data_IF_916538338099
#
_entry.id   IF_916538338099
#
_cell.length_a   1.000
_cell.length_b   1.000
_cell.length_c   1.000
_cell.angle_alpha   90.00
_cell.angle_beta   90.00
_cell.angle_gamma   90.00
#
_symmetry.space_group_name_H-M   'P 1'
#
loop_
_entity.id
_entity.type
_entity.pdbx_description
1 polymer ?
#
# COMPACT_ATOMS: atom_id res chain seq x y z
N UNK A 1 0.23 -11.36 0.10
CA UNK A 1 -0.97 -9.97 -0.27
C UNK A 1 -1.56 -10.21 -0.98
N UNK A 2 -3.23 -9.92 -0.89
CA UNK A 2 -4.04 -10.16 -2.09
C UNK A 2 -3.91 -9.67 -3.42
N UNK A 3 -4.44 -10.05 -4.28
CA UNK A 3 -3.96 -9.76 -5.71
C UNK A 3 -3.97 -8.69 -6.60
N UNK A 4 -5.09 -7.87 -5.82
CA UNK A 4 -5.09 -6.14 -5.61
C UNK A 4 -3.73 -5.53 -5.04
N UNK A 5 -3.15 -5.60 -3.82
CA UNK A 5 -2.15 -4.83 -3.49
C UNK A 5 -0.90 -5.35 -4.37
N UNK A 6 -0.37 -6.30 -4.95
CA UNK A 6 0.19 -7.11 -6.03
C UNK A 6 0.39 -5.54 -6.80
N UNK A 7 -0.80 -6.00 -7.49
CA UNK A 7 -0.92 -5.44 -8.83
C UNK A 7 -0.75 -3.36 -8.35
N UNK A 8 -1.11 -3.38 -7.47
CA UNK A 8 -0.95 -1.98 -6.80
C UNK A 8 0.87 -1.56 -6.99
N UNK A 9 1.34 -2.64 -6.01
CA UNK A 9 2.78 -1.96 -5.82
C UNK A 9 3.58 -2.44 -7.11
N UNK A 10 3.28 -3.11 -8.16
CA UNK A 10 3.39 -3.04 -9.62
C UNK A 10 3.65 -2.07 -10.22
N UNK A 11 2.51 -1.43 -9.88
CA UNK A 11 2.00 0.17 -10.72
C UNK A 11 3.04 1.28 -10.15
N UNK A 12 3.60 1.17 -9.29
CA UNK A 12 4.22 2.02 -8.25
C UNK A 12 5.70 1.72 -8.31
N UNK A 13 5.95 0.42 -9.08
CA UNK A 13 7.48 -0.27 -9.41
C UNK A 13 8.10 0.44 -10.41
N UNK A 14 6.65 0.72 -11.37
CA UNK A 14 6.86 1.07 -12.88
C UNK A 14 7.25 2.88 -12.77
N UNK A 15 7.00 3.77 -11.79
CA UNK A 15 6.93 4.82 -11.84
C UNK A 15 7.79 5.24 -10.72
N UNK A 16 8.67 4.40 -9.98
CA UNK A 16 8.92 5.20 -8.92
C UNK A 16 10.59 6.14 -9.29
N UNK A 17 11.05 5.37 -10.49
CA UNK A 17 12.29 5.96 -10.64
C UNK A 17 12.32 7.43 -11.37
N UNK A 18 10.84 7.90 -10.97
CA UNK A 18 10.33 9.44 -11.58
C UNK A 18 10.76 10.32 -10.47
N UNK A 19 11.52 9.78 -9.28
CA UNK A 19 11.25 10.42 -8.15
C UNK A 19 12.64 10.35 -7.16
N UNK A 20 13.21 11.40 -7.19
CA UNK A 20 14.27 11.49 -6.29
C UNK A 20 13.75 10.85 -4.52
N UNK A 21 15.13 10.76 -3.78
CA UNK A 21 14.77 10.93 -2.26
C UNK A 21 15.51 11.24 -1.37
N UNK A 22 14.76 12.62 -0.85
CA UNK A 22 15.77 13.32 0.48
C UNK A 22 15.95 12.91 1.52
N UNK A 23 16.32 12.40 2.39
CA UNK A 23 16.70 12.30 4.06
C UNK A 23 16.55 13.39 4.78
N UNK A 24 15.41 13.40 5.68
CA UNK A 24 15.37 14.95 6.38
C UNK A 24 15.91 13.85 7.94
N UNK A 25 15.39 12.94 8.64
CA UNK A 25 15.80 12.08 9.71
C UNK A 25 15.88 10.56 9.07
N UNK A 26 15.56 9.76 10.33
CA UNK A 26 15.97 8.36 9.96
C UNK A 26 14.98 7.57 9.85
N UNK A 27 13.77 8.43 10.03
CA UNK A 27 11.99 7.92 9.60
C UNK A 27 11.18 8.85 8.78
N UNK A 28 11.71 9.93 8.30
CA UNK A 28 11.12 10.96 7.91
C UNK A 28 12.20 11.47 6.52
N UNK A 29 11.58 11.39 5.25
CA UNK A 29 11.91 11.61 3.42
C UNK A 29 11.29 12.67 2.79
N UNK A 30 11.84 12.50 2.11
CA UNK A 30 10.83 13.35 0.71
C UNK A 30 11.24 12.67 -0.86
N UNK A 31 10.14 12.71 -1.40
CA UNK A 31 10.03 12.16 -2.59
C UNK A 31 10.14 13.46 -3.32
N UNK A 32 10.63 13.45 -4.40
CA UNK A 32 10.65 14.80 -5.19
C UNK A 32 10.57 14.65 -6.50
N UNK A 33 9.64 15.13 -7.41
CA UNK A 33 9.53 14.95 -8.74
C UNK A 33 10.54 15.65 -9.81
N UNK A 34 10.93 15.29 -10.68
CA UNK A 34 11.67 16.19 -11.36
C UNK A 34 11.15 17.52 -11.90
N UNK A 35 9.97 17.72 -11.52
CA UNK A 35 9.12 19.57 -11.37
C UNK A 35 9.50 20.21 -10.55
N UNK A 36 10.38 19.49 -9.20
CA UNK A 36 10.10 20.12 -8.07
C UNK A 36 9.40 20.01 -6.95
N UNK A 37 8.27 19.49 -7.62
CA UNK A 37 7.13 19.05 -6.14
C UNK A 37 7.48 18.08 -5.27
N UNK A 38 7.28 18.07 -4.14
CA UNK A 38 7.92 17.64 -2.90
C UNK A 38 6.62 16.76 -1.92
N UNK A 39 7.25 15.37 -1.42
CA UNK A 39 6.28 14.94 -0.69
C UNK A 39 6.91 14.42 0.80
N UNK A 40 6.82 14.65 1.42
CA UNK A 40 6.91 14.37 2.85
C UNK A 40 6.07 12.81 3.02
N UNK A 41 7.15 11.52 3.14
CA UNK A 41 6.82 10.81 3.81
C UNK A 41 7.41 10.02 5.31
N UNK A 42 6.24 9.71 5.78
CA UNK A 42 6.70 9.48 7.51
C UNK A 42 6.40 8.20 7.86
N UNK A 43 7.87 7.40 7.90
CA UNK A 43 7.78 5.53 8.30
C UNK A 43 7.38 5.55 9.92
N UNK A 44 6.99 6.21 10.81
CA UNK A 44 6.98 5.99 12.00
C UNK A 44 5.31 5.69 11.80
N UNK A 45 4.62 7.14 11.55
CA UNK A 45 3.36 7.38 11.18
C UNK A 45 2.99 6.66 10.18
N UNK A 46 3.33 5.63 9.36
CA UNK A 46 3.18 5.09 8.17
C UNK A 46 2.14 6.08 7.22
N UNK A 47 2.65 7.39 7.23
CA UNK A 47 2.08 8.44 6.10
C UNK A 47 3.12 8.92 5.20
N UNK A 48 1.86 9.37 3.84
CA UNK A 48 2.57 10.39 2.58
C UNK A 48 1.74 11.79 2.71
N UNK A 49 2.44 12.56 2.20
CA UNK A 49 1.71 13.26 2.09
C UNK A 49 0.33 13.53 0.82
N UNK A 50 0.74 12.93 0.41
CA UNK A 50 -0.20 12.03 -0.67
C UNK A 50 -1.67 11.79 -0.28
N UNK A 51 -1.86 11.32 0.99
CA UNK A 51 -2.52 10.73 1.58
C UNK A 51 -2.92 9.26 1.10
N UNK A 52 -2.49 8.56 -0.08
CA UNK A 52 -2.75 7.02 -0.58
C UNK A 52 -2.74 6.32 0.52
N UNK A 53 -1.72 6.20 1.27
CA UNK A 53 -1.24 5.31 2.30
C UNK A 53 -2.15 5.13 3.39
N UNK A 54 -2.23 6.08 3.97
CA UNK A 54 -3.60 6.67 4.94
C UNK A 54 -5.03 6.23 4.50
N UNK A 55 -5.22 6.42 3.26
CA UNK A 55 -6.62 6.03 2.63
C UNK A 55 -6.82 4.28 2.22
N UNK A 56 -5.43 4.38 1.53
CA UNK A 56 -6.27 2.44 1.43
C UNK A 56 -4.93 1.65 1.91
N UNK A 57 -4.72 2.25 2.94
CA UNK A 57 -3.19 0.98 3.77
C UNK A 57 -2.29 0.11 2.83
N UNK A 58 -1.72 0.74 1.75
CA UNK A 58 -0.97 0.28 0.95
C UNK A 58 0.30 1.47 0.17
N UNK A 59 1.40 0.91 0.48
CA UNK A 59 2.45 2.20 -0.14
C UNK A 59 2.40 2.96 -1.24
N UNK A 60 2.08 4.55 -1.67
CA UNK A 60 2.37 4.70 -2.42
C UNK A 60 3.32 4.96 -3.49
N UNK A 61 3.81 5.58 -4.51
CA UNK A 61 4.70 6.02 -5.47
C UNK A 61 5.80 6.15 -4.32
N UNK A 62 5.46 7.51 -4.19
CA UNK A 62 6.91 7.87 -3.08
C UNK A 62 6.65 7.04 -1.64
N UNK A 63 6.68 6.35 -1.54
CA UNK A 63 6.66 5.17 -0.45
C UNK A 63 8.11 4.35 -0.78
N UNK A 64 7.41 3.83 -2.05
CA UNK A 64 7.82 3.22 -2.96
C UNK A 64 9.58 3.40 -2.96
N UNK A 65 9.58 4.45 -4.12
CA UNK A 65 10.69 4.86 -4.11
C UNK A 65 11.86 5.09 -3.04
N UNK A 66 11.21 5.52 -1.79
CA UNK A 66 12.17 5.37 -0.79
C UNK A 66 12.87 4.13 -0.22
N UNK A 67 11.77 2.99 -0.14
CA UNK A 67 12.09 1.67 0.10
C UNK A 67 12.63 0.60 -0.44
N UNK A 68 12.80 1.30 -1.90
CA UNK A 68 13.71 0.06 -2.66
C UNK A 68 15.11 0.39 -2.22
N UNK A 69 15.89 1.93 -2.84
CA UNK A 69 17.11 1.99 -2.34
C UNK A 69 17.47 1.56 -0.50
N UNK A 70 16.37 1.30 0.06
CA UNK A 70 16.94 0.88 1.65
C UNK A 70 16.78 -1.03 1.27
N UNK A 71 16.34 -1.63 0.51
CA UNK A 71 16.08 -2.76 0.29
C UNK A 71 14.93 -3.54 1.38
N UNK A 72 14.29 -2.57 1.77
CA UNK A 72 12.90 -3.17 2.88
C UNK A 72 11.97 -3.62 2.05
N UNK A 73 11.38 -5.01 2.26
CA UNK A 73 10.47 -5.70 1.65
C UNK A 73 9.23 -4.59 2.00
N UNK A 74 8.33 -3.92 1.05
CA UNK A 74 7.46 -3.16 1.14
C UNK A 74 6.27 -4.39 1.66
N UNK A 75 6.28 -5.42 1.84
CA UNK A 75 5.26 -6.51 2.64
C UNK A 75 4.99 -5.82 4.05
N UNK A 76 5.87 -5.32 4.48
CA UNK A 76 6.01 -5.22 6.12
C UNK A 76 5.24 -3.65 6.50
N UNK A 77 5.25 -2.74 5.03
CA UNK A 77 4.69 -1.87 5.08
C UNK A 77 2.97 -1.52 4.24
N UNK A 78 2.52 -2.54 3.80
CA UNK A 78 1.24 -2.77 3.61
C UNK A 78 0.33 -3.25 4.98
N UNK A 79 -0.50 -1.73 5.23
CA UNK A 79 -2.05 -2.86 6.19
C UNK A 79 -2.08 -4.23 5.78
N UNK A 80 -2.36 -4.50 7.31
CA UNK A 80 -3.03 -5.52 8.13
C UNK A 80 -3.88 -6.07 7.30
N UNK A 81 -5.19 -5.23 6.60
CA UNK A 81 -5.98 -5.39 5.70
C UNK A 81 -5.59 -6.01 4.34
N UNK A 82 -4.79 -5.79 3.64
CA UNK A 82 -3.97 -6.17 2.80
C UNK A 82 -3.33 -7.52 2.68
N UNK A 83 -2.66 -7.70 3.79
CA UNK A 83 -1.91 -8.97 4.31
C UNK A 83 -2.86 -10.29 4.32
N UNK A 84 -2.47 -11.27 3.93
CA UNK A 84 -3.33 -12.35 3.67
C UNK A 84 -4.20 -13.25 5.38
N UNK A 85 -3.81 -12.61 5.96
CA UNK A 85 -4.43 -12.58 7.43
C UNK A 85 -5.99 -12.24 7.38
N UNK A 86 -6.55 -11.38 6.72
CA UNK A 86 -7.90 -11.32 6.73
C UNK A 86 -8.70 -11.57 5.61
N UNK A 87 -7.80 -11.99 4.75
CA UNK A 87 -8.39 -13.17 3.27
C UNK A 87 -9.14 -14.17 4.37
N UNK A 88 -8.33 -14.87 5.30
CA UNK A 88 -8.42 -16.00 5.50
C UNK A 88 -9.66 -15.47 7.08
N UNK A 89 -9.70 -14.53 7.01
CA UNK A 89 -10.60 -14.55 8.59
C UNK A 89 -11.95 -13.98 8.26
N UNK A 90 -11.94 -13.11 6.34
CA UNK A 90 -13.56 -13.16 5.24
C UNK A 90 -13.87 -14.47 5.10
N UNK A 91 -13.25 -15.33 4.65
CA UNK A 91 -13.66 -16.31 3.91
C UNK A 91 -13.85 -17.54 4.92
N UNK A 92 -13.26 -17.72 5.91
CA UNK A 92 -13.79 -18.56 7.38
C UNK A 92 -14.85 -18.13 8.31
N UNK A 93 -15.40 -16.96 7.59
CA UNK A 93 -16.78 -16.85 7.94
C UNK A 93 -17.75 -17.33 7.54
N UNK A 94 -18.77 -18.56 8.08
CA UNK A 94 -19.62 -19.13 7.70
C UNK A 94 -20.58 -18.31 6.54
N UNK A 95 -20.22 -17.99 4.97
CA UNK A 95 -21.16 -17.41 4.26
C UNK A 95 -22.49 -18.61 4.29
N UNK A 96 -23.32 -18.50 5.16
CA UNK A 96 -24.47 -19.21 5.27
C UNK A 96 -24.89 -18.58 3.49
N UNK A 97 -24.55 -19.84 2.77
CA UNK A 97 -25.20 -19.42 1.28
C UNK A 97 -27.02 -20.14 1.59
N UNK A 98 -27.55 -19.11 1.97
CA UNK A 98 -28.88 -18.78 1.44
C UNK A 98 -29.50 -20.10 0.18
N UNK A 99 -29.51 -21.30 1.10
CA UNK A 99 -30.16 -22.42 -0.22
C UNK A 99 -31.55 -22.31 0.23
N UNK A 100 -32.24 -21.54 -1.03
CA UNK A 100 -33.15 -21.89 -1.52
C UNK A 100 -33.63 -21.21 -2.47
N UNK A 101 -33.84 -21.80 -3.93
CA UNK A 101 -34.15 -21.14 -5.35
C UNK A 101 -35.97 -21.19 -5.29
N UNK A 102 -36.58 -21.58 -4.33
CA UNK A 102 -38.14 -21.92 -4.72
C UNK A 102 -38.99 -21.21 -3.98
N UNK A 103 -38.48 -19.84 -4.13
CA UNK A 103 -39.55 -18.61 -3.48
C UNK A 103 -39.97 -17.71 -4.66
N UNK A 104 -39.55 -17.91 -6.24
CA UNK A 104 -40.10 -17.56 -7.15
C UNK A 104 -41.43 -17.65 -7.65
N UNK A 105 -42.12 -17.07 -7.34
CA UNK A 105 -44.12 -17.45 -7.69
C UNK A 105 -43.92 -16.50 -8.27
#
# INVERSE_FOLDING_TARGET
LVPRAITHIEKMLKKYGQYMVEGTTDKCFVAIFGSGQKWKVNFEKLECQCREWQLIGLPCVHTVCILIPMRHPWIEYCSEYHTVAKYVATYNLPIHAIDDPSEWG
#
